data_IF_653414217938
#
_entry.id   IF_653414217938
#
_cell.length_a   1.000
_cell.length_b   1.000
_cell.length_c   1.000
_cell.angle_alpha   90.00
_cell.angle_beta   90.00
_cell.angle_gamma   90.00
#
_symmetry.space_group_name_H-M   'P 1'
#
loop_
_entity.id
_entity.type
_entity.pdbx_description
1 polymer ?
#
# COMPACT_ATOMS: atom_id res chain seq x y z
N UNK A 1 -3.63 -1.62 17.23
CA UNK A 1 -3.12 -0.38 16.48
C UNK A 1 -3.20 -0.58 15.18
N UNK A 2 -3.24 0.13 14.62
CA UNK A 2 -2.75 0.26 13.15
C UNK A 2 -1.19 0.34 13.00
N UNK A 3 -0.86 -0.25 12.42
CA UNK A 3 0.88 -0.37 12.40
C UNK A 3 1.04 0.37 10.78
N UNK A 4 2.15 1.00 11.55
CA UNK A 4 2.66 2.17 10.01
C UNK A 4 3.57 1.23 9.34
N UNK A 5 3.49 0.89 8.26
CA UNK A 5 4.30 0.57 7.29
C UNK A 5 5.17 1.05 6.03
N UNK A 6 4.78 2.09 5.76
CA UNK A 6 5.03 2.95 4.76
C UNK A 6 4.51 4.96 4.30
N UNK A 7 5.14 5.32 3.42
CA UNK A 7 4.67 6.96 3.19
C UNK A 7 4.35 6.79 1.63
N UNK A 8 3.70 7.79 1.55
CA UNK A 8 2.96 8.00 0.09
C UNK A 8 4.08 8.89 -0.58
N UNK A 9 5.22 8.33 -1.60
CA UNK A 9 6.25 9.40 -2.04
C UNK A 9 5.24 9.91 -3.24
N UNK A 10 4.62 9.34 -4.01
CA UNK A 10 3.98 9.86 -5.66
C UNK A 10 2.44 9.57 -5.21
N UNK A 11 1.67 10.65 -5.83
CA UNK A 11 0.41 10.43 -6.16
C UNK A 11 0.04 11.35 -7.38
N UNK A 12 -0.50 10.79 -8.38
CA UNK A 12 -1.61 11.46 -9.63
C UNK A 12 -3.01 10.96 -9.23
N UNK A 13 -3.89 11.89 -9.59
CA UNK A 13 -4.70 11.81 -9.78
C UNK A 13 -5.39 11.50 -8.40
N UNK A 14 -6.45 10.15 -7.74
CA UNK A 14 -6.94 10.29 -6.96
C UNK A 14 -6.73 8.93 -6.17
N UNK A 15 -6.26 8.34 -4.49
CA UNK A 15 -6.01 7.37 -3.77
C UNK A 15 -6.48 7.69 -2.72
N UNK A 16 -7.06 6.06 -2.13
CA UNK A 16 -7.98 6.23 -0.71
C UNK A 16 -7.18 4.89 -0.14
N UNK A 17 -6.97 5.45 1.49
CA UNK A 17 -6.78 3.98 1.97
C UNK A 17 -8.12 3.56 2.68
N UNK A 18 -8.47 2.59 2.84
CA UNK A 18 -9.36 2.10 3.98
C UNK A 18 -9.10 1.47 5.09
N UNK A 19 -9.38 2.10 6.20
CA UNK A 19 -8.60 0.82 7.55
C UNK A 19 -9.09 -0.39 7.96
N UNK A 20 -8.95 -1.01 8.80
CA UNK A 20 -9.82 -2.31 9.13
C UNK A 20 -10.81 -1.89 9.69
N UNK A 21 -11.05 -0.59 10.08
CA UNK A 21 -11.96 -0.21 11.03
C UNK A 21 -13.11 0.06 9.81
N UNK A 22 -12.64 0.20 8.84
CA UNK A 22 -13.64 1.10 7.78
C UNK A 22 -13.89 2.31 7.47
N UNK A 23 -12.70 3.00 8.38
CA UNK A 23 -12.55 4.13 8.46
C UNK A 23 -12.01 4.30 6.70
N UNK A 24 -12.38 5.12 5.68
CA UNK A 24 -11.88 5.82 4.67
C UNK A 24 -11.02 7.23 4.66
N UNK A 25 -10.02 7.15 4.23
CA UNK A 25 -9.17 8.57 4.05
C UNK A 25 -8.72 8.41 2.90
N UNK A 26 -8.75 10.00 2.15
CA UNK A 26 -8.11 10.03 0.63
C UNK A 26 -6.52 10.20 1.39
N UNK A 27 -5.91 9.51 0.62
CA UNK A 27 -4.28 9.90 0.63
C UNK A 27 -3.63 10.88 -0.01
N UNK A 28 -2.38 11.62 0.43
CA UNK A 28 -1.66 12.79 -0.43
C UNK A 28 0.23 11.92 -0.03
N UNK A 29 0.52 12.69 -0.78
CA UNK A 29 2.00 12.46 -0.73
C UNK A 29 2.46 13.20 0.47
N UNK A 30 3.34 12.20 1.18
CA UNK A 30 3.87 12.44 2.49
C UNK A 30 2.71 11.87 3.32
N UNK A 31 1.46 11.21 3.51
CA UNK A 31 0.75 10.37 4.40
C UNK A 31 1.21 9.18 4.52
N UNK A 32 1.08 8.69 5.62
CA UNK A 32 1.32 7.37 6.07
C UNK A 32 0.18 6.33 5.94
N UNK A 33 0.62 5.31 5.52
CA UNK A 33 -0.02 4.10 4.89
C UNK A 33 -0.06 3.11 6.30
N UNK A 34 -0.90 2.25 6.81
CA UNK A 34 -0.96 1.52 7.69
C UNK A 34 -1.17 -0.08 7.17
N UNK A 35 -0.69 -0.95 8.10
CA UNK A 35 -1.05 -2.63 7.75
C UNK A 35 -2.43 -2.45 7.84
N UNK A 36 -2.86 -3.76 7.01
CA UNK A 36 -4.32 -4.09 6.77
C UNK A 36 -5.12 -2.73 6.11
N UNK A 37 -4.29 -2.06 5.56
CA UNK A 37 -4.86 -0.63 4.88
C UNK A 37 -5.35 -1.32 3.29
N UNK A 38 -6.53 -1.65 2.69
CA UNK A 38 -6.74 -1.01 1.54
C UNK A 38 -6.89 -0.17 0.87
N UNK A 39 -5.43 -0.25 -0.10
CA UNK A 39 -5.34 1.20 -0.63
C UNK A 39 -6.22 1.00 -2.04
N UNK A 40 -6.75 1.74 -2.68
CA UNK A 40 -7.91 1.96 -3.76
C UNK A 40 -7.79 3.10 -4.98
N UNK A 41 -6.63 2.95 -5.71
CA UNK A 41 -6.30 3.92 -7.47
C UNK A 41 -7.83 4.52 -8.05
N UNK A 42 -7.95 5.74 -8.28
CA UNK A 42 -9.28 6.35 -8.86
C UNK A 42 -8.81 5.84 -10.84
N UNK A 43 -9.93 6.35 -11.17
CA UNK A 43 -9.71 5.45 -12.82
C UNK A 43 -8.30 6.71 -13.38
N UNK A 44 -8.10 7.56 -12.83
CA UNK A 44 -6.97 8.63 -13.31
C UNK A 44 -5.74 8.63 -12.49
N UNK A 45 -5.67 7.36 -11.40
CA UNK A 45 -4.99 7.45 -10.09
C UNK A 45 -3.42 6.97 -10.55
N UNK A 46 -2.73 7.21 -9.78
CA UNK A 46 -1.23 6.03 -9.96
C UNK A 46 -0.87 6.63 -8.59
N UNK A 47 -0.32 6.14 -7.56
CA UNK A 47 0.47 6.01 -6.56
C UNK A 47 1.49 5.18 -6.24
N UNK A 48 2.70 5.90 -5.58
CA UNK A 48 3.87 5.07 -5.14
C UNK A 48 3.74 5.11 -3.51
N UNK A 49 4.60 3.86 -3.09
CA UNK A 49 4.30 3.80 -1.50
C UNK A 49 5.71 3.41 -1.35
N UNK A 50 6.11 3.82 -0.57
CA UNK A 50 7.67 3.32 0.08
C UNK A 50 7.68 3.28 1.54
N UNK A 51 7.94 1.87 1.70
CA UNK A 51 7.49 1.10 2.80
C UNK A 51 9.02 1.47 3.70
N UNK A 52 8.74 1.18 5.12
CA UNK A 52 9.94 0.88 5.54
C UNK A 52 11.16 -0.09 5.71
N UNK A 53 10.87 -1.12 4.75
CA UNK A 53 12.27 -1.97 4.32
C UNK A 53 13.06 -1.30 3.05
N UNK A 54 12.53 -0.16 3.07
CA UNK A 54 13.07 0.80 1.15
C UNK A 54 12.43 -0.12 0.12
N UNK A 55 11.67 -1.11 0.29
CA UNK A 55 10.99 -1.33 -1.10
C UNK A 55 9.57 -0.45 -1.57
N UNK A 56 9.35 -0.28 -2.59
CA UNK A 56 8.65 0.73 -3.14
C UNK A 56 7.61 -0.40 -4.00
N UNK A 57 6.75 0.29 -3.71
CA UNK A 57 5.23 -0.29 -4.74
C UNK A 57 4.46 0.95 -5.32
N UNK A 58 4.61 0.27 -6.79
CA UNK A 58 3.80 1.16 -7.58
C UNK A 58 2.28 0.80 -8.02
N UNK A 59 1.45 1.23 -8.02
CA UNK A 59 0.16 1.10 -8.45
C UNK A 59 -0.69 1.88 -9.46
N UNK A 60 -0.85 1.25 -10.30
CA UNK A 60 -1.84 2.09 -11.44
C UNK A 60 -2.94 2.56 -11.16
N UNK A 61 -3.57 3.12 -12.50
CA UNK A 61 -5.58 3.38 -12.15
C UNK A 61 -6.23 2.06 -11.84
N UNK A 62 -7.41 2.44 -11.23
CA UNK A 62 -8.04 1.35 -11.08
C UNK A 62 -7.92 0.40 -10.02
N UNK A 63 -6.58 0.10 -9.60
CA UNK A 63 -6.07 -0.79 -8.95
C UNK A 63 -6.40 -1.05 -7.58
N UNK A 64 -6.56 -2.08 -6.70
CA UNK A 64 -6.85 -2.01 -5.27
C UNK A 64 -5.69 -3.18 -4.75
N UNK A 65 -5.36 -2.62 -3.58
CA UNK A 65 -3.98 -3.98 -2.94
C UNK A 65 -4.82 -3.82 -1.50
N UNK A 66 -3.97 -4.76 -0.69
CA UNK A 66 -4.77 -5.15 1.13
C UNK A 66 -2.81 -4.77 1.17
N UNK A 67 -2.57 -3.72 1.89
CA UNK A 67 -1.07 -4.01 3.01
C UNK A 67 -0.89 -4.99 3.94
N UNK A 68 -0.50 -5.75 3.36
CA UNK A 68 -0.20 -6.48 4.69
C UNK A 68 1.40 -7.27 4.49
N UNK A 69 2.08 -7.14 5.81
CA UNK A 69 3.69 -7.24 6.31
C UNK A 69 4.19 -8.63 5.67
N UNK A 70 2.89 -9.37 5.16
CA UNK A 70 3.80 -11.06 5.62
C UNK A 70 3.54 -11.34 3.51
N UNK A 71 2.86 -10.13 2.78
CA UNK A 71 2.36 -10.23 1.27
C UNK A 71 3.85 -10.73 0.50
N UNK A 72 5.29 -10.61 0.60
CA UNK A 72 6.36 -11.03 0.03
C UNK A 72 7.24 -11.53 0.38
N UNK A 73 6.53 -12.64 1.49
CA UNK A 73 8.00 -13.66 2.09
C UNK A 73 7.79 -14.35 1.00
N UNK A 74 9.38 -13.91 -0.23
CA UNK A 74 9.77 -14.97 -1.38
C UNK A 74 10.52 -16.12 -0.17
N UNK A 75 10.93 -16.67 1.12
CA UNK A 75 11.28 -17.68 1.66
C UNK A 75 10.47 -18.87 1.23
N UNK A 76 9.45 -18.81 0.83
CA UNK A 76 8.73 -19.90 -0.02
C UNK A 76 9.49 -20.86 -1.47
N UNK A 77 10.57 -20.21 -1.54
CA UNK A 77 12.03 -21.01 -2.11
C UNK A 77 12.73 -22.07 -1.34
N UNK A 78 12.49 -21.92 -0.37
CA UNK A 78 13.23 -23.24 0.37
C UNK A 78 12.90 -25.04 0.09
N UNK A 79 14.07 -25.25 -0.95
CA UNK A 79 14.29 -26.56 -0.77
C UNK A 79 13.19 -27.18 -1.70
N UNK A 80 13.91 -27.71 -2.77
CA UNK A 80 13.56 -28.79 -3.62
C UNK A 80 15.01 -29.48 -3.98
N UNK A 81 15.40 -30.38 -3.17
CA UNK A 81 16.57 -31.54 -3.33
C UNK A 81 18.24 -31.02 -3.85
#
# INVERSE_FOLDING_TARGET
>A
MATQIGIVTTLIGTATSTGADGSIRNLQVGNQVFSDDLISTGPHGAIEIQFENESVMDMGRNSQTILDLHVFDLTAMTEFL
#
